data_IF_257265720480
#
_entry.id   IF_257265720480
#
_cell.length_a   1.000
_cell.length_b   1.000
_cell.length_c   1.000
_cell.angle_alpha   90.00
_cell.angle_beta   90.00
_cell.angle_gamma   90.00
#
_symmetry.space_group_name_H-M   'P 1'
#
loop_
_entity.id
_entity.type
_entity.pdbx_description
1 polymer ?
#
# COMPACT_ATOMS: atom_id res chain seq x y z
N UNK A 1 26.56 6.63 0.94
CA UNK A 1 25.64 6.53 1.75
C UNK A 1 24.21 6.28 1.07
N UNK A 2 23.80 5.39 1.71
CA UNK A 2 22.13 4.83 0.68
C UNK A 2 21.31 5.48 1.35
N UNK A 3 20.70 6.40 0.76
CA UNK A 3 19.18 7.24 1.70
C UNK A 3 18.47 6.33 1.25
N UNK A 4 18.12 4.95 1.36
CA UNK A 4 17.36 4.41 2.12
C UNK A 4 17.96 3.45 3.56
N UNK A 5 17.30 3.56 4.38
CA UNK A 5 17.51 2.61 5.37
C UNK A 5 16.55 1.66 5.61
N UNK A 6 17.18 0.48 6.10
CA UNK A 6 16.07 -0.61 6.29
C UNK A 6 15.48 -0.38 7.60
N UNK A 7 14.62 -0.33 8.24
CA UNK A 7 13.73 -0.03 9.21
C UNK A 7 12.66 -1.32 9.49
N UNK A 8 12.38 -1.90 10.66
CA UNK A 8 11.21 -2.96 11.12
C UNK A 8 9.33 -2.52 9.83
N UNK A 9 9.16 -3.51 9.22
CA UNK A 9 8.45 -3.73 8.34
C UNK A 9 8.50 -2.40 6.89
N UNK A 10 9.98 -2.18 6.51
CA UNK A 10 9.84 -1.26 5.73
C UNK A 10 10.93 -0.50 5.56
N UNK A 11 11.37 0.93 4.83
CA UNK A 11 12.66 1.53 4.52
C UNK A 11 12.37 3.01 5.44
N UNK A 12 13.05 3.57 6.02
CA UNK A 12 13.27 5.40 5.98
C UNK A 12 13.91 5.82 4.90
N UNK A 13 13.28 6.97 4.62
CA UNK A 13 14.17 7.77 3.59
C UNK A 13 14.28 9.29 3.99
N UNK A 14 15.37 9.91 4.53
CA UNK A 14 15.40 11.43 4.79
C UNK A 14 14.61 11.73 6.37
N UNK A 15 14.34 10.68 6.94
CA UNK A 15 13.87 10.34 8.11
C UNK A 15 12.32 10.32 8.08
N UNK A 16 11.39 9.87 6.58
CA UNK A 16 10.53 9.74 6.45
C UNK A 16 10.21 7.90 6.06
N UNK A 17 8.98 7.24 7.10
CA UNK A 17 9.43 5.77 7.36
C UNK A 17 8.21 5.48 6.13
N UNK A 18 8.70 4.63 5.01
CA UNK A 18 7.51 3.69 4.59
C UNK A 18 7.84 2.51 4.69
N UNK A 19 6.64 1.84 5.42
CA UNK A 19 6.16 0.76 6.05
C UNK A 19 5.20 -0.36 5.59
N UNK A 20 5.56 -1.28 5.62
CA UNK A 20 4.29 -3.08 4.56
C UNK A 20 3.74 -2.78 6.07
N UNK A 21 2.44 -3.20 6.49
CA UNK A 21 1.75 -3.22 7.34
C UNK A 21 0.08 -3.98 6.90
N UNK A 22 -0.43 -4.79 7.67
CA UNK A 22 -1.96 -5.36 7.09
C UNK A 22 -2.64 -5.45 8.73
N UNK A 23 -3.87 -5.52 8.70
CA UNK A 23 -4.68 -5.86 9.99
C UNK A 23 -4.12 -7.30 10.27
N UNK A 24 -3.38 -7.56 11.20
CA UNK A 24 -3.13 -8.81 11.65
C UNK A 24 -4.24 -9.49 12.27
N UNK A 25 -4.43 -10.93 12.07
CA UNK A 25 -5.58 -11.92 12.01
C UNK A 25 -6.10 -12.15 13.90
N UNK A 26 -5.30 -11.20 14.81
CA UNK A 26 -5.48 -11.57 16.01
C UNK A 26 -7.03 -11.38 16.48
N UNK A 27 -7.95 -11.19 15.60
CA UNK A 27 -9.32 -10.84 15.60
C UNK A 27 -10.06 -12.36 14.57
N UNK A 28 -9.79 -13.34 14.32
CA UNK A 28 -10.52 -13.99 13.68
C UNK A 28 -12.06 -14.22 14.73
N UNK A 29 -13.31 -14.72 14.95
CA UNK A 29 -14.07 -14.47 15.12
C UNK A 29 -14.30 -15.64 16.07
N UNK A 30 -13.99 -15.75 17.59
CA UNK A 30 -14.69 -16.05 18.57
C UNK A 30 -15.90 -15.69 18.29
N UNK A 31 -16.91 -16.66 18.98
CA UNK A 31 -18.68 -15.63 19.37
C UNK A 31 -18.24 -14.98 20.30
N UNK A 32 -18.18 -13.13 19.68
CA UNK A 32 -17.74 -12.25 20.78
C UNK A 32 -17.28 -11.27 19.77
N UNK A 33 -16.79 -11.78 18.62
CA UNK A 33 -15.56 -10.83 18.01
C UNK A 33 -16.24 -9.61 16.77
N UNK A 34 -16.73 -8.25 17.81
CA UNK A 34 -16.69 -7.37 16.76
C UNK A 34 -15.91 -6.74 15.82
N UNK A 35 -16.15 -6.87 14.67
CA UNK A 35 -15.17 -6.14 13.74
C UNK A 35 -14.08 -6.31 12.98
N UNK A 36 -14.04 -7.87 12.40
CA UNK A 36 -12.60 -7.78 11.99
C UNK A 36 -12.79 -7.76 10.46
N UNK A 37 -13.87 -8.00 9.61
CA UNK A 37 -14.53 -8.02 8.32
C UNK A 37 -13.28 -7.26 7.38
N UNK A 38 -13.58 -6.04 7.50
CA UNK A 38 -13.26 -5.02 6.73
C UNK A 38 -11.17 -4.18 6.86
N UNK A 39 -11.09 -4.29 7.75
CA UNK A 39 -9.11 -3.67 7.65
C UNK A 39 -8.72 -4.70 7.40
N UNK A 40 -9.05 -6.35 7.25
CA UNK A 40 -8.17 -7.23 6.48
C UNK A 40 -8.24 -7.33 4.88
N UNK A 41 -8.63 -6.61 4.57
CA UNK A 41 -8.65 -5.98 2.97
C UNK A 41 -7.82 -5.37 2.39
N UNK A 42 -7.01 -3.95 3.64
CA UNK A 42 -6.47 -3.04 3.48
C UNK A 42 -5.06 -3.61 4.13
N UNK A 43 -4.14 -2.57 3.42
CA UNK A 43 -2.45 -3.33 3.68
C UNK A 43 -1.69 -1.76 2.94
N UNK A 44 -0.49 -2.14 3.47
CA UNK A 44 0.26 -1.19 2.67
C UNK A 44 1.67 -2.29 2.14
N UNK A 45 2.11 -2.16 1.63
CA UNK A 45 3.54 -3.01 1.26
C UNK A 45 4.34 -2.01 0.17
N UNK A 46 6.06 -2.52 0.70
CA UNK A 46 6.92 -1.37 0.42
C UNK A 46 8.20 -2.53 -0.42
N UNK A 47 8.48 -2.44 -1.27
CA UNK A 47 9.48 -3.18 -1.99
C UNK A 47 10.82 -1.97 -2.17
N UNK A 48 11.77 -2.31 -2.42
CA UNK A 48 12.71 -1.86 -3.12
C UNK A 48 13.79 -2.91 -4.17
N UNK A 49 14.10 -2.03 -5.00
CA UNK A 49 14.71 -2.12 -6.12
C UNK A 49 16.00 -1.85 -6.78
N UNK A 50 17.36 -1.51 -6.25
CA UNK A 50 18.45 -0.67 -6.80
C UNK A 50 18.00 0.81 -5.91
N UNK A 51 17.93 1.97 -6.76
CA UNK A 51 17.34 3.30 -5.95
C UNK A 51 16.21 3.44 -6.43
N UNK A 52 15.18 2.85 -6.19
CA UNK A 52 13.85 2.96 -6.18
C UNK A 52 13.74 2.48 -5.57
N UNK A 53 12.16 2.50 -4.95
CA UNK A 53 11.64 2.35 -3.68
C UNK A 53 9.89 2.55 -4.07
N UNK A 54 9.04 1.26 -3.59
CA UNK A 54 7.57 1.27 -4.25
C UNK A 54 6.91 1.39 -3.04
N UNK A 55 6.07 1.88 -2.76
CA UNK A 55 5.03 2.17 -2.04
C UNK A 55 3.41 1.43 -2.41
N UNK A 56 3.30 0.45 -2.04
CA UNK A 56 1.71 0.67 -2.35
C UNK A 56 0.50 0.29 -1.23
N UNK A 57 -0.41 0.88 -1.19
CA UNK A 57 -1.08 0.75 -0.17
C UNK A 57 -2.80 1.12 -0.97
N UNK A 58 -3.72 0.00 0.35
CA UNK A 58 -5.01 -0.09 -0.20
C UNK A 58 -5.90 -0.24 1.02
N UNK A 59 -6.76 1.25 0.93
CA UNK A 59 -7.84 1.94 1.80
C UNK A 59 -9.04 1.25 1.24
N UNK A 60 -9.28 1.00 0.51
CA UNK A 60 -10.59 0.40 -0.35
C UNK A 60 -10.94 -1.40 0.44
N UNK A 61 -12.16 -1.41 0.61
CA UNK A 61 -12.62 -2.88 0.69
C UNK A 61 -13.91 -3.11 0.16
N UNK A 62 -14.34 -4.26 0.01
CA UNK A 62 -15.75 -4.60 -0.94
C UNK A 62 -17.26 -3.32 -0.27
N UNK A 63 -17.28 -2.87 1.09
CA UNK A 63 -17.86 -2.12 1.28
C UNK A 63 -17.80 -0.64 1.08
N UNK A 64 -16.71 -0.37 0.71
CA UNK A 64 -16.22 1.30 -0.18
C UNK A 64 -17.15 1.73 -1.22
N UNK A 65 -17.00 2.95 -1.28
CA UNK A 65 -17.96 3.25 -2.50
C UNK A 65 -17.28 5.22 -2.28
N UNK A 66 -16.94 5.65 -3.99
CA UNK A 66 -16.63 6.47 -4.34
C UNK A 66 -15.14 6.15 -4.29
N UNK A 67 -14.49 5.12 -5.24
CA UNK A 67 -13.12 4.62 -4.52
C UNK A 67 -12.56 6.02 -6.03
N UNK A 68 -10.83 5.72 -5.60
CA UNK A 68 -9.91 6.87 -6.66
C UNK A 68 -8.46 6.53 -6.34
N UNK A 69 -7.76 6.10 -7.12
CA UNK A 69 -6.65 6.37 -6.94
C UNK A 69 -5.70 7.21 -7.39
N UNK A 70 -4.62 7.54 -5.98
CA UNK A 70 -3.54 8.43 -6.44
C UNK A 70 -2.50 7.99 -6.07
N UNK A 71 -1.09 9.11 -6.73
CA UNK A 71 0.13 8.49 -6.02
C UNK A 71 1.13 9.62 -6.78
N UNK A 72 2.08 9.66 -6.39
CA UNK A 72 3.05 10.32 -6.67
C UNK A 72 4.48 9.72 -7.22
N UNK A 73 4.92 10.40 -7.45
CA UNK A 73 6.71 9.89 -8.24
C UNK A 73 7.41 10.93 -7.66
N UNK A 74 8.29 10.63 -6.71
CA UNK A 74 9.28 12.08 -5.97
C UNK A 74 11.08 11.40 -6.02
N UNK A 75 11.39 12.51 -7.06
CA UNK A 75 13.59 12.15 -7.29
C UNK A 75 14.28 12.97 -6.33
N UNK A 76 15.21 12.72 -5.60
CA UNK A 76 16.48 13.23 -5.67
C UNK A 76 17.69 12.50 -5.55
N UNK A 77 18.70 13.41 -6.47
CA UNK A 77 19.85 12.49 -7.02
C UNK A 77 19.22 11.08 -7.82
N UNK A 78 19.66 9.91 -7.61
CA UNK A 78 19.88 9.17 -7.74
C UNK A 78 18.80 8.32 -7.58
N UNK A 79 18.13 8.79 -6.54
CA UNK A 79 16.31 8.07 -5.70
C UNK A 79 15.48 8.16 -6.29
N UNK A 80 14.70 7.59 -6.31
CA UNK A 80 12.98 7.68 -6.54
C UNK A 80 12.32 6.69 -5.92
N UNK A 81 11.08 7.72 -5.11
CA UNK A 81 10.48 6.90 -4.32
C UNK A 81 8.94 7.23 -5.47
N UNK A 82 8.28 5.84 -5.95
CA UNK A 82 6.79 5.95 -6.30
C UNK A 82 6.07 5.43 -5.19
N UNK A 83 4.68 6.46 -4.84
CA UNK A 83 3.64 5.99 -4.42
C UNK A 83 2.70 5.95 -4.23
N UNK A 84 1.79 4.81 -4.68
CA UNK A 84 0.60 4.36 -5.33
C UNK A 84 -0.67 3.84 -4.09
N UNK A 85 -1.83 4.76 -3.96
CA UNK A 85 -2.51 4.44 -2.92
C UNK A 85 -3.85 3.99 -3.74
N UNK A 86 -4.88 2.76 -3.59
CA UNK A 86 -6.22 3.02 -3.66
C UNK A 86 -7.05 3.49 -2.72
N UNK A 87 -7.83 4.17 -2.44
CA UNK A 87 -8.39 4.57 -1.70
C UNK A 87 -9.74 5.44 -1.67
N UNK A 88 -10.50 5.59 -0.58
CA UNK A 88 -12.13 5.48 -1.20
C UNK A 88 -12.08 7.74 -0.19
N UNK A 89 -13.23 8.07 -1.10
CA UNK A 89 -13.27 9.27 -0.41
C UNK A 89 -15.36 9.12 0.22
N UNK A 90 -15.36 7.72 -0.02
CA UNK A 90 -16.72 7.14 1.16
C UNK A 90 -16.83 6.97 2.40
N UNK A 91 -17.76 6.98 2.81
CA UNK A 91 -17.50 6.54 4.36
C UNK A 91 -16.89 5.74 5.13
N UNK A 92 -15.90 5.68 5.63
CA UNK A 92 -15.07 4.46 5.89
C UNK A 92 -15.22 4.22 7.70
N UNK A 93 -15.81 3.47 7.80
CA UNK A 93 -16.17 2.39 9.05
C UNK A 93 -15.08 1.31 9.72
N UNK A 94 -14.06 1.27 8.73
CA UNK A 94 -13.20 -0.07 9.53
C UNK A 94 -12.27 0.97 9.42
N UNK A 95 -10.73 0.89 10.37
CA UNK A 95 -9.02 1.03 10.79
C UNK A 95 -8.68 0.30 9.46
N UNK A 96 -8.41 1.05 9.38
CA UNK A 96 -7.06 1.03 7.50
C UNK A 96 -5.73 0.35 8.64
N UNK A 97 -5.44 -0.91 8.16
CA UNK A 97 -4.25 -2.12 8.42
C UNK A 97 -3.38 -1.95 7.89
N UNK A 98 -2.88 -0.97 6.64
CA UNK A 98 -1.95 -0.74 6.04
C UNK A 98 -0.85 0.84 7.50
N UNK A 99 0.00 1.39 6.89
CA UNK A 99 0.52 2.19 7.35
C UNK A 99 0.71 3.16 6.73
N UNK A 100 0.10 4.70 6.49
CA UNK A 100 -0.19 5.66 5.71
C UNK A 100 1.30 5.94 4.95
N UNK A 101 1.48 6.35 3.41
CA UNK A 101 2.67 7.20 3.10
C UNK A 101 2.99 8.08 3.69
N UNK A 102 4.26 8.63 3.65
CA UNK A 102 4.52 10.43 3.95
C UNK A 102 3.61 11.20 2.97
N UNK A 103 3.76 12.41 3.27
CA UNK A 103 2.48 12.80 2.46
C UNK A 103 3.66 13.91 1.37
N UNK A 104 3.20 14.50 0.12
CA UNK A 104 3.76 15.09 -0.83
C UNK A 104 5.16 16.36 -0.48
N UNK A 105 4.00 17.06 0.44
CA UNK A 105 4.49 18.12 0.94
C UNK A 105 5.88 17.80 2.38
N UNK A 106 6.14 16.60 2.60
CA UNK A 106 6.78 16.27 3.25
C UNK A 106 8.05 15.62 2.71
N UNK A 107 8.04 15.71 1.78
CA UNK A 107 8.91 15.18 0.37
C UNK A 107 9.68 16.48 0.25
N UNK A 108 8.75 17.24 -0.45
CA UNK A 108 9.39 18.28 -0.68
C UNK A 108 9.87 19.24 0.37
N UNK A 109 9.73 19.63 1.73
CA UNK A 109 10.12 19.67 2.76
C UNK A 109 11.35 19.42 2.75
N UNK A 110 12.18 18.06 2.20
CA UNK A 110 13.32 17.69 2.71
C UNK A 110 13.85 17.52 1.00
N UNK A 111 13.86 18.49 0.19
CA UNK A 111 14.32 18.76 -0.88
C UNK A 111 14.43 17.67 -2.28
N UNK A 112 12.78 16.97 -1.75
CA UNK A 112 12.68 16.15 -2.85
C UNK A 112 12.02 16.52 -4.25
N UNK A 113 12.36 16.56 -5.68
CA UNK A 113 11.37 16.90 -6.83
C UNK A 113 10.00 16.43 -6.91
N UNK A 114 8.97 16.71 -7.37
CA UNK A 114 7.81 15.63 -7.61
C UNK A 114 7.86 15.91 -9.21
N UNK A 115 8.18 14.60 -9.72
CA UNK A 115 8.14 14.01 -10.96
C UNK A 115 6.78 13.68 -11.82
N UNK A 116 6.11 13.04 -10.84
CA UNK A 116 4.92 13.12 -11.42
C UNK A 116 3.79 13.00 -9.90
N UNK A 117 2.82 13.32 -10.49
CA UNK A 117 1.65 12.75 -9.17
C UNK A 117 0.08 12.61 -10.29
N UNK A 118 -0.69 12.22 -9.68
CA UNK A 118 -1.87 11.94 -10.49
C UNK A 118 -3.03 11.43 -9.06
N UNK A 119 -4.14 11.44 -9.85
CA UNK A 119 -5.54 11.39 -9.31
C UNK A 119 -6.53 10.77 -10.04
N UNK A 120 -7.06 9.87 -9.75
CA UNK A 120 -8.37 9.22 -11.02
C UNK A 120 -9.10 8.51 -10.49
N UNK A 121 -10.52 8.73 -10.35
CA UNK A 121 -11.19 8.06 -10.54
C UNK A 121 -11.32 6.09 -10.40
N UNK A 122 -12.16 5.30 -9.78
CA UNK A 122 -12.05 3.95 -9.95
C UNK A 122 -13.25 3.92 -9.63
N UNK A 123 -13.63 2.69 -10.98
CA UNK A 123 -14.98 2.14 -10.84
C UNK A 123 -14.55 0.82 -10.61
N UNK A 124 -15.22 0.40 -9.49
CA UNK A 124 -15.53 -0.58 -8.06
C UNK A 124 -14.39 -0.43 -7.58
N UNK A 125 -13.91 -1.57 -6.11
CA UNK A 125 -12.83 -1.93 -5.56
C UNK A 125 -11.04 -2.04 -6.52
N UNK A 126 -11.20 -1.80 -7.63
CA UNK A 126 -9.84 -1.31 -8.33
C UNK A 126 -9.46 -2.98 -9.46
N UNK A 127 -10.23 -4.17 -8.76
CA UNK A 127 -9.50 -5.48 -9.31
C UNK A 127 -10.46 -6.05 -8.43
N UNK A 128 -11.05 -7.77 -9.43
CA UNK A 128 -11.48 -8.49 -8.45
C UNK A 128 -11.11 -8.88 -6.99
N UNK A 129 -11.02 -9.50 -6.12
CA UNK A 129 -10.70 -10.19 -4.88
C UNK A 129 -9.54 -10.61 -5.74
N UNK A 130 -8.29 -10.70 -5.36
CA UNK A 130 -7.54 -12.12 -5.64
C UNK A 130 -7.88 -13.05 -5.46
N UNK A 131 -7.56 -14.17 -5.63
CA UNK A 131 -8.34 -15.43 -4.77
C UNK A 131 -7.58 -15.73 -3.55
N UNK A 132 -6.87 -15.81 -3.18
CA UNK A 132 -6.14 -15.01 -1.78
C UNK A 132 -7.13 -14.30 -0.90
N UNK A 133 -8.38 -13.95 -1.30
CA UNK A 133 -9.59 -13.17 -0.80
C UNK A 133 -10.64 -13.13 -0.79
N UNK A 134 -10.94 -14.36 -1.73
CA UNK A 134 -12.60 -14.64 -2.01
C UNK A 134 -13.29 -15.51 -0.91
N UNK A 135 -12.30 -15.45 0.17
CA UNK A 135 -13.02 -16.32 1.51
C UNK A 135 -11.79 -15.84 2.70
N UNK A 136 -12.19 -16.13 3.92
CA UNK A 136 -12.16 -16.09 5.16
C UNK A 136 -10.65 -17.18 5.28
N UNK A 137 -10.77 -18.30 4.61
CA UNK A 137 -9.50 -19.35 4.80
C UNK A 137 -8.62 -18.19 3.99
N UNK A 138 -8.92 -18.21 2.83
CA UNK A 138 -7.94 -17.79 1.40
C UNK A 138 -6.96 -16.24 2.21
N UNK A 139 -7.75 -15.12 2.44
CA UNK A 139 -7.57 -14.32 3.46
C UNK A 139 -6.39 -14.07 4.10
N UNK A 140 -5.91 -15.72 4.96
CA UNK A 140 -4.66 -16.02 5.25
C UNK A 140 -3.36 -15.88 4.85
N UNK A 141 -3.51 -16.38 3.34
CA UNK A 141 -2.16 -16.24 2.49
C UNK A 141 -1.71 -15.13 2.26
N UNK A 142 -0.75 -15.05 2.42
CA UNK A 142 -0.38 -13.41 2.11
C UNK A 142 0.61 -13.52 0.80
N UNK A 143 -0.04 -12.55 0.32
CA UNK A 143 0.20 -12.10 -1.46
C UNK A 143 1.73 -12.12 -1.54
N UNK A 144 2.51 -13.14 -2.56
CA UNK A 144 3.82 -12.94 -2.63
C UNK A 144 4.19 -11.72 -3.47
N UNK A 145 5.08 -10.61 -3.10
CA UNK A 145 5.24 -9.25 -3.71
C UNK A 145 6.00 -9.64 -4.83
N UNK A 146 6.62 -11.07 -5.12
CA UNK A 146 6.98 -10.75 -6.67
C UNK A 146 6.28 -10.49 -8.13
N UNK A 147 4.96 -10.86 -7.23
CA UNK A 147 3.17 -10.96 -8.64
C UNK A 147 3.26 -9.88 -8.71
N UNK A 148 3.66 -8.89 -7.80
CA UNK A 148 2.70 -7.17 -8.36
C UNK A 148 3.63 -6.23 -8.86
N UNK A 149 4.40 -6.84 -10.11
CA UNK A 149 4.48 -6.03 -10.32
C UNK A 149 3.94 -4.87 -11.47
N UNK A 150 3.92 -3.78 -11.70
CA UNK A 150 3.15 -3.36 -12.76
C UNK A 150 3.55 -3.55 -14.20
N UNK A 151 4.57 -4.03 -14.14
CA UNK A 151 5.21 -4.80 -15.57
C UNK A 151 5.23 -6.20 -15.11
N UNK A 152 4.32 -7.16 -15.42
CA UNK A 152 3.97 -8.59 -16.20
C UNK A 152 5.50 -9.21 -16.11
N UNK A 153 6.89 -9.04 -15.79
CA UNK A 153 8.02 -10.00 -15.82
C UNK A 153 7.59 -11.21 -15.03
N UNK A 154 7.04 -12.27 -15.60
CA UNK A 154 7.71 -13.55 -15.62
C UNK A 154 8.84 -14.12 -14.82
N UNK A 155 8.80 -14.84 -13.59
CA UNK A 155 9.30 -15.40 -13.24
C UNK A 155 10.35 -16.64 -14.22
N UNK A 156 11.62 -16.14 -14.36
CA UNK A 156 12.57 -16.66 -15.53
C UNK A 156 12.61 -18.29 -14.88
N UNK A 157 12.17 -18.78 -15.25
CA UNK A 157 12.27 -20.20 -14.89
C UNK A 157 13.48 -20.92 -15.24
#
# INVERSE_FOLDING_TARGET
MGCFEKVHGGYQVDGLELKAANCGCGGLPGPGGSGAEDCCFTFSRVKKDGNTLWYVGKKTTPSTTNNYEWGYRVKKNDHEVDVKMLDTRGPVGFKFGGYEPPPLSAWQAKGWQVVAQFERPVEGTGEPLPEWCDSAESARIRPDAALQSPHGDQPKK
#
